data_IF_596239200034
#
_entry.id   IF_596239200034
#
_cell.length_a   1.000
_cell.length_b   1.000
_cell.length_c   1.000
_cell.angle_alpha   90.00
_cell.angle_beta   90.00
_cell.angle_gamma   90.00
#
_symmetry.space_group_name_H-M   'P 1'
#
loop_
_entity.id
_entity.type
_entity.pdbx_description
1 polymer ?
#
# COMPACT_ATOMS: atom_id res chain seq x y z
N UNK A 1 13.15 -27.74 4.20
CA UNK A 1 12.45 -28.92 4.94
C UNK A 1 11.38 -28.78 4.16
N UNK A 2 11.15 -30.06 3.43
CA UNK A 2 10.21 -30.17 3.11
C UNK A 2 8.60 -30.13 3.46
N UNK A 3 7.72 -29.18 3.20
CA UNK A 3 5.97 -29.08 4.53
C UNK A 3 5.85 -30.52 4.38
N UNK A 4 5.45 -31.18 6.01
CA UNK A 4 4.84 -32.20 6.43
C UNK A 4 3.78 -32.48 5.67
N UNK A 5 3.27 -33.49 5.12
CA UNK A 5 2.21 -34.04 4.41
C UNK A 5 1.04 -33.64 5.56
N UNK A 6 0.07 -32.90 5.58
CA UNK A 6 -0.68 -33.00 6.52
C UNK A 6 -1.05 -31.51 6.89
N UNK A 7 -0.85 -30.15 6.82
CA UNK A 7 -0.94 -29.47 7.36
C UNK A 7 -2.11 -28.68 6.45
N UNK A 8 -3.17 -28.20 6.48
CA UNK A 8 -3.96 -27.24 5.79
C UNK A 8 -3.62 -26.28 5.27
N UNK A 9 -3.30 -25.54 3.91
CA UNK A 9 -2.96 -24.56 3.52
C UNK A 9 -3.33 -23.36 3.69
N UNK A 10 -2.40 -22.15 4.06
CA UNK A 10 -2.98 -21.02 4.20
C UNK A 10 -3.78 -20.61 3.22
N UNK A 11 -4.62 -19.91 3.57
CA UNK A 11 -6.05 -19.17 2.76
C UNK A 11 -5.54 -17.71 2.96
N UNK A 12 -5.73 -17.60 1.56
CA UNK A 12 -5.01 -16.17 1.32
C UNK A 12 -6.43 -15.30 0.47
N UNK A 13 -6.79 -14.12 1.17
CA UNK A 13 -8.07 -13.27 0.55
C UNK A 13 -7.06 -12.65 -0.62
N UNK A 14 -7.70 -12.36 -1.52
CA UNK A 14 -6.51 -11.12 -3.19
C UNK A 14 -8.05 -10.31 -3.19
N UNK A 15 -7.11 -9.30 -3.64
CA UNK A 15 -7.85 -7.96 -3.91
C UNK A 15 -7.17 -7.31 -5.01
N UNK A 16 -7.76 -7.66 -6.16
CA UNK A 16 -7.03 -7.37 -7.33
C UNK A 16 -8.24 -5.47 -8.06
N UNK A 17 -7.76 -4.35 -7.59
CA UNK A 17 -8.68 -3.58 -7.91
C UNK A 17 -8.24 -2.58 -8.96
N UNK A 18 -8.96 -2.47 -10.16
CA UNK A 18 -8.87 -2.28 -11.48
C UNK A 18 -10.26 -1.07 -12.26
N UNK A 19 -9.69 -0.14 -13.19
CA UNK A 19 -10.61 0.47 -13.72
C UNK A 19 -10.89 0.06 -15.21
N UNK A 20 -10.96 -1.04 -15.54
CA UNK A 20 -10.76 -1.74 -16.71
C UNK A 20 -9.68 -1.15 -17.88
N UNK A 21 -9.30 -0.50 -17.81
CA UNK A 21 -7.80 0.24 -18.55
C UNK A 21 -6.59 -0.52 -18.54
N UNK A 22 -6.67 -1.70 -18.33
CA UNK A 22 -5.39 -2.46 -18.58
C UNK A 22 -5.85 -3.61 -18.46
N UNK A 23 -6.21 -4.39 -19.61
CA UNK A 23 -6.91 -5.91 -19.61
C UNK A 23 -5.83 -6.83 -19.61
N UNK A 24 -4.93 -6.56 -20.45
CA UNK A 24 -3.56 -7.92 -20.51
C UNK A 24 -2.63 -7.70 -19.04
N UNK A 25 -2.41 -6.51 -18.76
CA UNK A 25 -1.69 -6.43 -17.51
C UNK A 25 -2.72 -6.86 -16.09
N UNK A 26 -4.00 -7.13 -16.15
CA UNK A 26 -4.55 -7.99 -15.06
C UNK A 26 -5.30 -9.15 -15.59
N UNK A 27 -5.11 -9.49 -16.80
CA UNK A 27 -4.42 -10.95 -16.81
C UNK A 27 -3.79 -11.71 -16.73
N UNK A 28 -2.41 -10.97 -17.02
CA UNK A 28 -0.67 -11.47 -16.18
C UNK A 28 -0.56 -11.58 -14.85
N UNK A 29 -1.52 -10.45 -14.49
CA UNK A 29 -1.68 -10.27 -12.63
C UNK A 29 -2.37 -11.25 -12.42
N UNK A 30 -3.58 -11.64 -12.66
CA UNK A 30 -4.61 -12.66 -12.41
C UNK A 30 -3.52 -14.43 -12.94
N UNK A 31 -2.82 -14.40 -14.01
CA UNK A 31 -2.04 -15.86 -14.03
C UNK A 31 -1.39 -16.08 -13.21
N UNK A 32 -0.19 -14.92 -12.82
CA UNK A 32 0.36 -15.03 -11.90
C UNK A 32 0.04 -15.43 -10.25
N UNK A 33 -1.32 -15.14 -10.48
CA UNK A 33 -1.98 -15.52 -8.83
C UNK A 33 -2.60 -17.46 -9.33
N UNK A 34 -2.96 -17.36 -10.51
CA UNK A 34 -3.20 -18.83 -10.30
C UNK A 34 -2.10 -19.76 -10.49
N UNK A 35 -0.79 -19.40 -10.69
CA UNK A 35 0.67 -20.02 -10.68
C UNK A 35 1.09 -20.34 -8.79
N UNK A 36 0.12 -19.54 -8.07
CA UNK A 36 0.98 -20.06 -6.37
C UNK A 36 0.66 -20.75 -6.17
N UNK A 37 1.89 -21.35 -5.70
CA UNK A 37 1.89 -22.81 -5.15
C UNK A 37 1.72 -22.87 -3.25
N UNK A 38 1.38 -23.46 -2.75
CA UNK A 38 1.43 -23.93 -1.07
C UNK A 38 0.28 -23.27 -0.43
N UNK A 39 -0.95 -22.06 -0.75
CA UNK A 39 -2.04 -21.88 -0.51
C UNK A 39 -3.25 -21.89 -1.33
N UNK A 40 -4.01 -21.22 -0.68
CA UNK A 40 -5.20 -21.55 -1.31
C UNK A 40 -5.73 -19.78 -1.27
N UNK A 41 -6.17 -19.85 -3.05
CA UNK A 41 -6.64 -18.28 -2.51
C UNK A 41 -8.29 -18.01 -3.11
N UNK A 42 -8.54 -17.13 -2.86
CA UNK A 42 -10.10 -16.49 -2.67
C UNK A 42 -9.97 -15.03 -3.20
N UNK A 43 -10.12 -14.95 -4.83
CA UNK A 43 -9.38 -13.80 -5.31
C UNK A 43 -10.80 -12.99 -6.01
N UNK A 44 -11.05 -11.89 -5.48
CA UNK A 44 -12.13 -10.93 -6.27
C UNK A 44 -11.36 -9.58 -6.94
N UNK A 45 -12.16 -9.41 -8.39
CA UNK A 45 -11.20 -8.29 -9.12
C UNK A 45 -12.34 -7.27 -8.66
N UNK A 46 -12.38 -6.11 -8.63
CA UNK A 46 -13.03 -5.08 -7.95
C UNK A 46 -12.64 -3.85 -8.88
N UNK A 47 -13.71 -3.36 -9.53
CA UNK A 47 -14.31 -3.14 -10.70
C UNK A 47 -14.37 -1.36 -10.00
N UNK A 48 -13.56 -0.62 -9.97
CA UNK A 48 -13.82 0.39 -9.63
C UNK A 48 -14.43 1.64 -10.19
N UNK A 49 -15.81 1.78 -10.38
CA UNK A 49 -16.41 2.58 -11.80
C UNK A 49 -16.69 1.86 -13.00
N UNK A 50 -16.65 0.25 -12.90
CA UNK A 50 -16.52 -0.34 -14.06
C UNK A 50 -16.76 -2.13 -13.44
N UNK A 51 -17.68 -2.88 -14.77
CA UNK A 51 -18.16 -3.88 -14.30
C UNK A 51 -16.75 -5.12 -14.85
N UNK A 52 -16.27 -5.41 -14.08
CA UNK A 52 -15.30 -6.41 -14.40
C UNK A 52 -16.05 -8.13 -15.83
N UNK A 53 -15.59 -8.40 -16.32
CA UNK A 53 -16.07 -9.07 -17.13
C UNK A 53 -14.64 -10.06 -18.06
N UNK A 54 -14.73 -11.14 -18.34
CA UNK A 54 -14.13 -11.45 -18.78
C UNK A 54 -13.09 -12.57 -17.83
N UNK A 55 -13.43 -12.79 -16.77
CA UNK A 55 -12.33 -13.12 -15.72
C UNK A 55 -12.23 -14.39 -15.74
N UNK A 56 -11.10 -15.51 -15.27
CA UNK A 56 -11.57 -16.65 -15.31
C UNK A 56 -12.51 -17.02 -14.11
N UNK A 57 -12.78 -18.55 -14.20
CA UNK A 57 -13.92 -19.05 -13.43
C UNK A 57 -13.68 -19.18 -12.20
N UNK A 58 -12.26 -18.93 -11.36
CA UNK A 58 -11.94 -19.16 -10.42
C UNK A 58 -11.94 -17.32 -9.34
N UNK A 59 -11.68 -16.35 -10.40
CA UNK A 59 -11.74 -15.12 -9.88
C UNK A 59 -12.85 -14.75 -9.70
N UNK A 60 -14.02 -13.49 -8.48
CA UNK A 60 -14.98 -12.75 -8.76
C UNK A 60 -14.98 -12.30 -8.97
N UNK A 61 -16.19 -11.28 -9.76
CA UNK A 61 -16.25 -9.95 -9.97
C UNK A 61 -16.81 -9.26 -8.88
N UNK A 62 -16.55 -7.83 -8.52
CA UNK A 62 -17.03 -7.37 -7.90
C UNK A 62 -17.17 -5.73 -8.52
N UNK A 63 -18.82 -5.61 -9.27
CA UNK A 63 -18.07 -3.94 -9.31
C UNK A 63 -18.86 -3.16 -8.93
N UNK A 64 -18.01 -1.96 -8.39
CA UNK A 64 -18.60 -0.51 -8.47
C UNK A 64 -19.35 0.06 -8.90
N UNK A 65 -20.42 0.61 -8.81
CA UNK A 65 -21.22 1.71 -9.72
C UNK A 65 -20.51 2.65 -9.86
N UNK A 66 -19.75 3.16 -9.19
CA UNK A 66 -18.80 4.43 -9.13
C UNK A 66 -17.50 4.13 -8.76
N UNK A 67 -16.58 5.10 -9.08
CA UNK A 67 -14.64 5.44 -8.78
C UNK A 67 -14.60 5.81 -6.94
N UNK A 68 -15.09 5.09 -6.03
CA UNK A 68 -14.63 5.33 -4.92
C UNK A 68 -13.77 5.87 -4.06
N UNK A 69 -12.34 5.54 -5.57
CA UNK A 69 -11.13 6.08 -5.04
C UNK A 69 -10.33 4.42 -4.58
N UNK A 70 -8.63 4.39 -4.64
CA UNK A 70 -8.34 3.33 -4.86
C UNK A 70 -8.51 2.76 -2.88
N UNK A 71 -9.00 3.10 -1.13
CA UNK A 71 -8.68 2.96 -0.23
C UNK A 71 -9.78 2.22 -0.05
N UNK A 72 -10.96 2.84 -0.70
CA UNK A 72 -12.06 2.40 -0.19
C UNK A 72 -12.97 1.16 -1.41
N UNK A 73 -11.83 1.25 -2.32
CA UNK A 73 -12.08 0.20 -3.60
C UNK A 73 -11.60 -1.05 -2.39
N UNK A 74 -10.12 -0.90 -2.41
CA UNK A 74 -9.56 -2.01 -1.90
C UNK A 74 -10.38 -2.55 -0.59
N UNK A 75 -10.78 -1.97 0.19
CA UNK A 75 -11.81 -1.89 1.78
C UNK A 75 -12.74 -3.06 1.25
N UNK A 76 -13.69 -2.63 0.09
CA UNK A 76 -14.78 -3.12 -0.39
C UNK A 76 -14.24 -4.49 -1.06
N UNK A 77 -13.45 -4.79 -1.63
CA UNK A 77 -12.89 -6.34 -1.87
C UNK A 77 -12.22 -6.64 -0.64
N UNK A 78 -11.79 -6.68 0.28
CA UNK A 78 -11.29 -7.39 1.36
C UNK A 78 -12.74 -7.24 2.41
N UNK A 79 -13.43 -7.01 2.49
CA UNK A 79 -14.71 -7.51 2.80
C UNK A 79 -15.08 -8.52 2.07
N UNK A 80 -15.16 -8.86 0.63
CA UNK A 80 -15.52 -9.66 -0.39
C UNK A 80 -14.76 -11.30 -0.51
N UNK A 81 -13.64 -11.14 0.33
CA UNK A 81 -12.80 -12.39 0.49
C UNK A 81 -12.66 -12.54 1.63
N UNK A 82 -12.10 -14.18 1.69
CA UNK A 82 -12.03 -15.00 2.89
C UNK A 82 -10.94 -14.91 3.24
N UNK A 83 -10.75 -15.74 4.35
CA UNK A 83 -9.08 -15.89 4.69
C UNK A 83 -8.22 -15.48 5.88
N UNK A 84 -7.01 -16.17 6.08
CA UNK A 84 -6.53 -15.68 7.02
C UNK A 84 -4.88 -14.59 7.02
N UNK A 85 -5.52 -14.40 5.64
CA UNK A 85 -4.16 -13.74 5.47
C UNK A 85 -5.22 -12.17 4.32
N UNK A 86 -4.63 -11.43 3.68
CA UNK A 86 -4.89 -10.66 2.68
C UNK A 86 -3.90 -10.46 2.34
N UNK A 87 -3.74 -10.60 0.50
CA UNK A 87 -3.37 -9.89 -0.28
C UNK A 87 -4.08 -8.61 -1.25
N UNK A 88 -3.58 -7.49 -0.96
CA UNK A 88 -3.30 -6.52 -2.02
C UNK A 88 -2.58 -6.47 -3.61
N UNK A 89 -3.10 -6.36 -4.38
CA UNK A 89 -2.60 -6.57 -6.00
C UNK A 89 -3.30 -5.85 -7.32
N UNK A 90 -2.03 -4.63 -7.36
CA UNK A 90 -2.31 -4.11 -8.49
C UNK A 90 -2.82 -4.44 -9.68
N UNK A 91 -3.63 -4.06 -10.13
CA UNK A 91 -4.01 -4.32 -12.13
C UNK A 91 -3.16 -4.16 -12.48
N UNK A 92 -1.83 -3.85 -12.35
CA UNK A 92 -0.60 -3.57 -13.63
C UNK A 92 0.52 -4.33 -12.59
N UNK A 93 0.13 -5.04 -11.40
CA UNK A 93 1.41 -5.58 -11.37
C UNK A 93 1.69 -7.58 -10.89
N UNK A 94 2.25 -8.28 -11.05
CA UNK A 94 2.46 -9.81 -10.94
C UNK A 94 3.32 -10.35 -10.38
N UNK A 95 3.22 -11.76 -9.91
CA UNK A 95 4.04 -12.44 -9.18
C UNK A 95 4.95 -13.28 -9.43
N UNK A 96 6.25 -12.87 -9.86
CA UNK A 96 6.97 -14.10 -10.71
C UNK A 96 7.71 -15.31 -10.41
N UNK A 97 7.45 -15.11 -8.94
CA UNK A 97 7.82 -16.56 -7.90
C UNK A 97 6.43 -17.57 -7.63
N UNK A 98 6.48 -18.55 -8.15
CA UNK A 98 5.09 -19.35 -7.51
C UNK A 98 4.91 -19.90 -5.96
N UNK A 99 5.90 -19.51 -5.59
CA UNK A 99 5.82 -19.46 -3.95
C UNK A 99 5.90 -18.21 -3.32
N UNK A 100 5.90 -17.41 -3.95
CA UNK A 100 5.85 -15.70 -3.50
C UNK A 100 4.53 -15.71 -2.24
N UNK A 101 3.37 -15.78 -2.40
CA UNK A 101 2.40 -16.18 -1.25
C UNK A 101 3.19 -16.77 -0.42
N UNK A 102 2.82 -17.83 -0.28
CA UNK A 102 3.52 -18.92 0.86
C UNK A 102 4.93 -18.38 1.44
N UNK A 103 5.79 -17.78 0.77
CA UNK A 103 7.37 -16.98 1.21
C UNK A 103 7.15 -16.06 2.08
N UNK A 104 5.83 -15.21 1.64
CA UNK A 104 5.55 -14.13 2.39
C UNK A 104 4.69 -14.27 3.82
N UNK A 105 4.32 -15.58 3.54
CA UNK A 105 3.29 -15.90 4.89
C UNK A 105 4.36 -16.66 5.47
N UNK A 106 5.33 -17.14 5.32
CA UNK A 106 6.31 -17.84 6.15
C UNK A 106 7.38 -16.68 7.07
N UNK A 107 7.87 -15.66 5.91
CA UNK A 107 8.60 -14.70 6.60
C UNK A 107 7.58 -14.16 7.34
N UNK A 108 6.98 -13.61 7.80
CA UNK A 108 5.41 -13.11 9.07
C UNK A 108 5.45 -14.36 10.10
N UNK A 109 5.50 -15.49 9.56
CA UNK A 109 5.20 -16.65 10.70
C UNK A 109 6.56 -16.64 11.76
N UNK A 110 7.88 -16.36 10.99
CA UNK A 110 9.05 -17.03 12.11
C UNK A 110 9.57 -15.39 12.28
N UNK A 111 9.08 -14.21 11.79
CA UNK A 111 8.90 -12.97 12.80
C UNK A 111 7.59 -11.92 13.08
N UNK A 112 6.67 -12.63 13.93
CA UNK A 112 5.32 -12.27 14.38
C UNK A 112 5.19 -10.85 14.34
N UNK A 113 6.69 -10.41 14.73
CA UNK A 113 6.59 -8.62 14.82
C UNK A 113 5.86 -8.08 13.08
N UNK A 114 6.47 -8.50 12.77
CA UNK A 114 5.97 -7.94 10.90
C UNK A 114 4.24 -7.94 10.97
N UNK A 115 3.58 -6.92 10.44
CA UNK A 115 2.45 -6.87 10.30
C UNK A 115 1.94 -6.50 8.97
N UNK A 116 3.00 -6.25 8.10
CA UNK A 116 2.92 -6.09 6.43
C UNK A 116 3.94 -6.31 6.06
N UNK A 117 3.73 -7.32 5.09
CA UNK A 117 4.97 -6.83 3.68
C UNK A 117 4.71 -6.46 2.73
N UNK A 118 6.16 -5.70 2.36
CA UNK A 118 5.82 -5.09 0.53
C UNK A 118 7.39 -5.68 0.30
N UNK A 119 7.06 -6.36 -1.02
CA UNK A 119 8.01 -7.06 -1.71
C UNK A 119 8.69 -5.97 -2.32
N UNK A 120 10.41 -6.56 -2.67
CA UNK A 120 10.87 -5.76 -3.77
C UNK A 120 10.09 -5.73 -5.23
N UNK A 121 9.79 -4.42 -5.58
CA UNK A 121 9.42 -4.19 -6.88
C UNK A 121 10.34 -3.47 -7.80
N UNK A 122 10.20 -4.34 -9.05
CA UNK A 122 10.75 -4.56 -10.21
C UNK A 122 10.34 -4.32 -11.45
N UNK A 123 10.52 -3.57 -12.29
CA UNK A 123 10.01 -3.59 -13.82
C UNK A 123 10.49 -4.75 -14.27
N UNK A 124 9.56 -5.33 -15.30
CA UNK A 124 9.53 -7.01 -15.87
C UNK A 124 11.01 -6.31 -17.22
N UNK A 125 10.52 -5.64 -17.96
CA UNK A 125 11.44 -4.88 -19.20
C UNK A 125 13.12 -4.57 -18.80
N UNK A 126 12.93 -4.41 -16.90
CA UNK A 126 14.65 -4.42 -16.25
C UNK A 126 14.84 -2.89 -16.01
N UNK A 127 13.87 -1.83 -16.58
CA UNK A 127 13.76 -0.56 -16.20
C UNK A 127 14.09 -0.35 -14.84
N UNK A 128 15.15 1.10 -14.29
CA UNK A 128 15.83 1.33 -13.17
C UNK A 128 14.62 1.66 -12.30
N UNK A 129 14.55 0.50 -11.19
CA UNK A 129 13.17 1.10 -10.18
C UNK A 129 13.11 2.83 -9.45
N UNK A 130 11.74 2.90 -9.60
CA UNK A 130 12.18 4.62 -8.53
C UNK A 130 12.22 4.08 -7.62
N UNK A 131 12.64 5.71 -6.96
CA UNK A 131 12.43 5.74 -5.47
C UNK A 131 11.61 5.55 -4.87
N UNK A 132 11.08 5.61 -5.05
CA UNK A 132 9.00 5.44 -4.23
C UNK A 132 9.07 3.91 -4.47
N UNK A 133 9.28 2.57 -4.62
CA UNK A 133 9.09 1.71 -4.52
C UNK A 133 10.18 1.18 -3.53
N UNK A 134 11.31 2.02 -3.06
CA UNK A 134 12.00 1.83 -1.71
C UNK A 134 11.47 2.31 -0.56
N UNK A 135 10.74 1.80 -0.07
CA UNK A 135 10.24 3.19 1.20
C UNK A 135 11.34 3.40 2.49
N UNK A 136 12.43 3.18 1.60
CA UNK A 136 13.54 3.26 3.20
C UNK A 136 13.93 5.13 3.30
N UNK A 137 14.44 5.53 4.34
CA UNK A 137 15.07 6.29 4.12
C UNK A 137 16.45 7.06 3.16
N UNK A 138 17.27 5.71 3.24
CA UNK A 138 18.36 6.18 2.33
C UNK A 138 18.19 4.51 1.47
N UNK A 139 17.95 4.49 0.23
CA UNK A 139 17.67 3.51 -0.99
C UNK A 139 18.51 2.26 -0.96
N UNK A 140 19.79 2.95 -0.68
CA UNK A 140 21.02 1.33 -0.37
C UNK A 140 20.22 0.14 -1.32
N UNK A 141 21.26 -1.01 -0.93
CA UNK A 141 20.90 -1.87 -1.60
C UNK A 141 19.12 -2.64 -1.60
N UNK A 142 18.78 -2.44 -2.83
CA UNK A 142 17.00 -2.97 -3.47
C UNK A 142 16.83 -4.20 -2.55
N UNK A 143 18.22 -5.18 -2.35
CA UNK A 143 17.85 -6.38 -1.98
C UNK A 143 17.93 -6.61 -0.38
N UNK A 144 18.24 -5.54 0.13
CA UNK A 144 18.35 -5.89 1.56
C UNK A 144 16.73 -5.44 2.55
N UNK A 145 16.19 -6.30 2.90
CA UNK A 145 15.18 -6.07 3.92
C UNK A 145 15.59 -4.71 5.19
N UNK A 146 14.22 -4.40 5.41
CA UNK A 146 14.24 -3.88 6.57
C UNK A 146 12.95 -3.19 7.25
N UNK A 147 12.40 -2.99 8.11
CA UNK A 147 11.35 -2.25 8.30
C UNK A 147 10.78 -1.08 7.61
N UNK A 148 10.14 -0.51 7.60
CA UNK A 148 9.40 0.88 6.64
C UNK A 148 8.38 1.91 7.69
N UNK A 149 8.25 2.79 6.62
CA UNK A 149 7.40 3.89 7.91
C UNK A 149 5.89 4.02 6.74
N UNK A 150 6.58 3.66 5.29
CA UNK A 150 5.19 3.93 4.32
C UNK A 150 5.04 2.26 3.52
N UNK A 151 4.41 2.28 2.62
CA UNK A 151 4.28 0.84 1.49
C UNK A 151 3.94 1.93 0.43
N UNK A 152 4.37 0.83 -0.51
CA UNK A 152 4.21 1.11 -1.84
C UNK A 152 2.82 0.07 -1.98
N UNK A 153 2.14 0.34 -2.60
CA UNK A 153 0.58 -0.32 -1.97
C UNK A 153 0.12 -1.57 -2.81
N UNK A 154 1.12 -1.38 -4.55
CA UNK A 154 0.40 -2.27 -5.30
C UNK A 154 0.98 -3.88 -5.42
N UNK A 155 1.28 -4.47 -4.17
CA UNK A 155 1.87 -5.52 -3.68
C UNK A 155 1.84 -5.64 -2.23
N UNK A 156 0.87 -5.88 -1.32
CA UNK A 156 1.43 -5.90 -0.01
C UNK A 156 0.56 -7.72 0.57
N UNK A 157 1.05 -7.95 1.80
CA UNK A 157 0.19 -9.22 2.29
C UNK A 157 0.43 -8.47 3.51
N UNK A 158 -0.62 -9.14 4.20
CA UNK A 158 -0.85 -8.47 5.93
C UNK A 158 -1.71 -9.81 6.31
N UNK A 159 -1.68 -10.18 7.91
CA UNK A 159 -2.40 -10.81 8.77
C UNK A 159 -3.81 -10.93 8.33
N UNK A 160 -4.46 -11.20 8.00
CA UNK A 160 -6.87 -10.29 8.28
C UNK A 160 -6.45 -9.53 9.87
N UNK A 161 -6.28 -10.67 10.89
CA UNK A 161 -6.60 -9.84 11.99
C UNK A 161 -6.18 -8.55 12.19
N UNK A 162 -4.60 -8.37 11.90
CA UNK A 162 -4.19 -7.45 11.67
C UNK A 162 -4.82 -6.33 10.91
N UNK A 163 -4.97 -6.39 9.88
CA UNK A 163 -5.99 -5.52 8.72
C UNK A 163 -7.14 -4.87 9.47
N UNK A 164 -7.97 -5.73 10.37
CA UNK A 164 -9.30 -5.84 10.83
C UNK A 164 -8.62 -4.64 11.84
N UNK A 165 -8.05 -5.03 12.34
CA UNK A 165 -7.46 -4.11 13.81
C UNK A 165 -7.24 -2.71 13.36
N UNK A 166 -6.43 -2.90 12.70
CA UNK A 166 -6.05 -1.40 11.93
C UNK A 166 -6.81 -1.00 11.52
N UNK A 167 -8.46 -1.14 11.56
CA UNK A 167 -9.51 -0.72 10.57
C UNK A 167 -9.40 -0.82 8.97
N UNK A 168 -8.51 -1.13 8.42
CA UNK A 168 -8.04 -1.12 6.22
C UNK A 168 -7.60 -0.27 6.28
N UNK A 169 -7.76 0.00 5.43
CA UNK A 169 -7.15 1.32 4.12
C UNK A 169 -8.31 2.94 4.44
N UNK A 170 -7.14 3.81 4.80
CA UNK A 170 -8.01 5.56 4.55
C UNK A 170 -8.86 5.54 3.92
N UNK A 171 -10.44 6.02 3.75
CA UNK A 171 -10.86 5.50 2.74
C UNK A 171 -10.90 7.46 2.58
N UNK A 172 -10.85 8.03 3.24
CA UNK A 172 -11.05 9.54 3.01
C UNK A 172 -9.88 10.43 1.75
N UNK A 173 -8.84 9.50 2.17
CA UNK A 173 -7.42 9.98 1.14
C UNK A 173 -7.86 10.01 -0.70
N UNK A 174 -9.02 8.88 -1.02
CA UNK A 174 -9.32 8.92 -2.35
C UNK A 174 -7.86 8.19 -3.19
N UNK A 175 -7.11 8.62 -3.34
CA UNK A 175 -5.79 8.93 -3.31
C UNK A 175 -4.39 9.28 -3.25
N UNK A 176 -3.21 8.58 -2.90
CA UNK A 176 -2.20 8.45 -2.64
C UNK A 176 -1.81 8.75 -0.89
N UNK A 177 -1.11 8.61 -0.14
CA UNK A 177 -0.79 8.79 1.10
C UNK A 177 -1.38 7.40 2.28
N UNK A 178 -2.45 6.27 1.62
CA UNK A 178 -3.26 5.72 2.26
C UNK A 178 -1.92 4.62 2.64
N UNK A 179 -0.63 4.40 1.59
CA UNK A 179 0.15 3.17 1.98
C UNK A 179 0.84 3.92 3.23
N UNK A 180 1.06 5.50 3.47
CA UNK A 180 1.81 5.41 4.95
C UNK A 180 1.10 5.22 5.47
N UNK A 181 -0.10 5.59 5.77
CA UNK A 181 -1.36 5.53 6.58
C UNK A 181 -1.40 4.03 7.42
N UNK A 182 -1.46 2.64 6.58
CA UNK A 182 -1.33 1.52 6.82
C UNK A 182 -0.27 1.48 7.57
N UNK A 183 1.04 1.81 6.91
CA UNK A 183 2.00 1.48 7.61
C UNK A 183 2.40 2.21 9.09
N UNK A 184 2.00 3.01 9.76
CA UNK A 184 1.52 4.11 10.81
C UNK A 184 0.81 3.37 11.68
N UNK A 185 -0.24 2.69 10.80
CA UNK A 185 -1.61 2.01 12.04
C UNK A 185 -1.10 0.57 12.43
N UNK A 186 -0.28 0.00 11.28
CA UNK A 186 0.77 -0.87 11.76
C UNK A 186 1.55 -1.49 12.71
N UNK A 187 2.57 -0.24 12.75
CA UNK A 187 3.30 0.27 13.98
C UNK A 187 2.10 0.95 14.93
N UNK A 188 1.37 1.10 15.22
CA UNK A 188 0.13 1.38 16.27
C UNK A 188 -0.34 0.63 16.23
N UNK A 189 -0.69 -0.63 16.09
CA UNK A 189 -1.13 -2.00 16.72
C UNK A 189 0.29 -2.46 17.22
N UNK A 190 1.54 -2.16 17.58
CA UNK A 190 2.52 -2.92 18.41
C UNK A 190 3.06 -3.90 16.76
N UNK A 191 3.15 -4.10 15.65
CA UNK A 191 3.79 -4.46 14.89
C UNK A 191 4.54 -3.65 13.73
N UNK A 192 5.47 -4.39 12.77
CA UNK A 192 6.12 -3.52 12.21
C UNK A 192 5.41 -3.36 10.26
N UNK A 193 5.84 -2.57 9.75
CA UNK A 193 5.91 -2.75 8.32
C UNK A 193 7.21 -3.02 7.80
N UNK A 194 7.22 -4.04 6.62
CA UNK A 194 8.34 -4.96 6.23
C UNK A 194 8.57 -4.78 5.04
N UNK A 195 9.54 -4.24 4.34
CA UNK A 195 10.32 -3.94 3.27
C UNK A 195 10.76 -5.39 3.06
N UNK A 196 10.44 -6.68 2.21
CA UNK A 196 11.41 -8.48 2.22
C UNK A 196 11.75 -7.72 0.95
N UNK A 197 13.15 -7.71 0.41
CA UNK A 197 14.13 -7.63 -0.73
C UNK A 197 14.33 -8.47 -1.27
N UNK A 198 14.15 -9.65 -0.74
CA UNK A 198 14.43 -11.27 -1.16
C UNK A 198 12.92 -11.47 -2.18
N UNK A 199 11.67 -10.90 -1.89
CA UNK A 199 10.61 -11.35 -2.42
C UNK A 199 10.37 -10.02 -3.28
N UNK A 200 10.30 -10.44 -5.28
CA UNK A 200 9.60 -9.66 -5.98
C UNK A 200 8.32 -9.82 -6.26
N UNK A 201 8.26 -8.78 -6.39
CA UNK A 201 6.88 -8.36 -8.13
C UNK A 201 6.71 -7.44 -8.44
N UNK A 202 6.65 -7.72 -10.05
CA UNK A 202 6.78 -7.23 -11.18
C UNK A 202 5.83 -6.01 -11.39
N UNK A 203 6.12 -4.58 -11.16
CA UNK A 203 5.06 -3.55 -12.04
C UNK A 203 6.04 -3.00 -13.30
N UNK A 204 5.20 -2.44 -14.23
CA UNK A 204 5.59 -1.44 -15.08
C UNK A 204 6.18 0.48 -14.26
N UNK A 205 7.41 0.14 -14.97
CA UNK A 205 8.01 1.69 -14.64
C UNK A 205 7.20 3.01 -15.58
N UNK A 206 6.08 3.13 -14.87
CA UNK A 206 4.99 4.30 -15.41
C UNK A 206 5.35 5.76 -15.08
N UNK A 207 5.67 6.46 -15.83
CA UNK A 207 5.99 8.32 -16.43
C UNK A 207 4.38 8.61 -15.35
N UNK A 208 4.46 8.84 -14.10
CA UNK A 208 3.26 9.16 -13.53
C UNK A 208 3.02 10.89 -14.01
N UNK A 209 1.97 10.90 -14.97
CA UNK A 209 1.63 11.88 -15.59
C UNK A 209 0.93 12.91 -14.40
N UNK A 210 1.75 13.99 -14.02
CA UNK A 210 1.31 14.56 -12.49
C UNK A 210 0.45 15.56 -12.76
N UNK A 211 -1.07 15.03 -13.26
CA UNK A 211 -1.91 16.25 -13.19
C UNK A 211 -2.37 17.33 -11.92
N UNK A 212 -3.30 18.01 -12.24
CA UNK A 212 -3.48 19.03 -11.21
C UNK A 212 -3.97 18.39 -10.20
N UNK A 213 -4.74 17.21 -9.77
CA UNK A 213 -5.58 16.52 -9.29
C UNK A 213 -4.61 15.57 -8.33
N UNK A 214 -3.62 15.05 -8.94
CA UNK A 214 -2.05 14.62 -8.24
C UNK A 214 -1.70 15.12 -7.31
N UNK A 215 -1.19 16.46 -7.35
CA UNK A 215 -0.78 17.58 -6.57
C UNK A 215 -1.69 17.79 -5.87
N UNK A 216 -2.64 18.42 -6.05
CA UNK A 216 -4.34 18.85 -4.63
C UNK A 216 -4.07 18.14 -4.09
N UNK A 217 -4.68 16.59 -4.28
CA UNK A 217 -5.17 15.57 -3.26
C UNK A 217 -3.46 15.38 -2.80
N UNK A 218 -2.10 14.94 -3.20
CA UNK A 218 -1.20 15.07 -2.56
C UNK A 218 -0.61 16.12 -1.44
N UNK A 219 -1.18 16.97 -1.48
CA UNK A 219 -1.03 18.23 -0.32
C UNK A 219 -2.26 18.20 0.79
N UNK A 220 -3.06 17.70 0.20
CA UNK A 220 -4.73 17.44 0.84
C UNK A 220 -4.33 16.73 2.09
N UNK A 221 -3.80 15.61 1.21
CA UNK A 221 -3.90 14.01 2.11
C UNK A 221 -2.36 14.69 3.29
N UNK A 222 -1.55 14.79 2.76
CA UNK A 222 -0.65 15.10 3.77
C UNK A 222 -0.79 15.83 4.97
N UNK A 223 -1.48 16.90 5.02
CA UNK A 223 -2.34 17.30 6.05
C UNK A 223 -3.12 16.20 7.27
N UNK A 224 -3.95 16.40 6.38
CA UNK A 224 -4.48 14.81 6.83
C UNK A 224 -4.39 13.69 7.31
N UNK A 225 -3.00 12.86 6.94
CA UNK A 225 -2.32 12.11 7.35
C UNK A 225 -1.57 12.33 9.02
N UNK A 226 -1.71 13.74 8.90
CA UNK A 226 -0.95 14.33 10.29
C UNK A 226 -1.88 14.74 10.87
N UNK A 227 -2.96 14.79 10.53
CA UNK A 227 -4.00 15.15 11.77
C UNK A 227 -4.71 13.74 12.09
N UNK A 228 -5.01 12.98 11.19
CA UNK A 228 -5.60 11.91 11.74
C UNK A 228 -4.93 11.34 12.82
N UNK A 229 -3.30 10.62 12.14
CA UNK A 229 -2.93 9.94 13.12
C UNK A 229 -1.48 10.65 14.09
N UNK A 230 -0.92 11.23 14.16
CA UNK A 230 -0.13 12.46 14.92
C UNK A 230 -0.47 12.75 16.22
N UNK A 231 0.20 12.51 17.18
CA UNK A 231 -0.02 13.54 18.23
C UNK A 231 -0.15 15.56 18.14
N UNK A 232 -1.02 15.57 18.74
CA UNK A 232 -1.31 17.33 17.68
C UNK A 232 -0.21 17.92 17.97
N UNK A 233 0.95 17.83 18.99
CA UNK A 233 1.93 18.73 18.54
C UNK A 233 3.15 18.58 17.86
N UNK A 234 2.61 17.45 17.08
CA UNK A 234 3.71 17.48 15.71
C UNK A 234 3.05 17.36 14.73
N UNK A 235 1.38 17.29 14.53
CA UNK A 235 1.29 17.78 13.72
C UNK A 235 1.33 19.20 12.59
N UNK A 236 1.74 20.33 13.35
CA UNK A 236 2.50 21.55 12.89
C UNK A 236 3.67 20.81 12.32
N UNK A 237 4.32 20.39 12.95
CA UNK A 237 6.08 20.19 12.92
C UNK A 237 5.88 19.40 11.36
N UNK A 238 5.11 18.09 11.35
CA UNK A 238 5.40 17.16 10.30
C UNK A 238 4.64 17.89 9.17
N UNK A 239 3.59 18.80 9.04
CA UNK A 239 3.17 19.42 7.77
C UNK A 239 4.17 21.01 7.17
N UNK A 240 5.26 21.57 8.33
CA UNK A 240 5.83 22.48 7.83
C UNK A 240 7.21 21.32 7.47
N UNK A 241 7.59 20.67 7.89
CA UNK A 241 8.86 19.73 7.08
C UNK A 241 8.54 19.32 5.82
N UNK A 242 7.28 19.07 5.77
CA UNK A 242 6.88 18.40 4.52
C UNK A 242 6.75 19.78 3.48
N UNK A 243 6.08 20.55 3.70
CA UNK A 243 6.62 21.83 2.93
C UNK A 243 7.42 22.58 2.46
N UNK A 244 8.21 22.78 3.58
CA UNK A 244 9.76 22.97 3.21
C UNK A 244 10.23 22.02 2.15
N UNK A 245 10.30 20.48 2.82
CA UNK A 245 10.63 20.01 1.40
C UNK A 245 10.14 19.54 0.03
N UNK A 246 8.58 20.37 0.01
CA UNK A 246 7.87 20.37 -1.10
C UNK A 246 8.37 21.81 -2.26
N UNK A 247 8.51 22.95 -1.20
CA UNK A 247 9.53 24.51 -1.52
C UNK A 247 10.55 24.03 -2.16
N UNK A 248 11.58 23.46 -1.66
CA UNK A 248 12.37 23.34 -2.14
C UNK A 248 13.22 22.41 -3.64
N UNK A 249 11.71 21.39 -3.72
CA UNK A 249 11.60 20.80 -4.71
C UNK A 249 10.96 21.73 -6.22
N UNK A 250 10.09 22.31 -5.71
CA UNK A 250 9.41 23.05 -6.81
C UNK A 250 10.04 24.44 -7.07
N UNK A 251 11.21 24.89 -6.22
CA UNK A 251 12.20 25.92 -6.85
C UNK A 251 12.92 25.88 -8.24
N UNK A 252 12.74 24.57 -8.33
CA UNK A 252 13.54 23.89 -9.93
C UNK A 252 12.71 23.28 -10.44
N UNK A 253 11.16 22.93 -10.35
CA UNK A 253 10.15 22.43 -10.87
C UNK A 253 8.69 22.91 -10.98
N UNK A 254 8.36 24.71 -10.78
CA UNK A 254 7.05 25.38 -10.10
C UNK A 254 6.44 24.56 -10.84
N UNK A 255 5.80 23.73 -12.15
CA UNK A 255 4.36 22.97 -12.23
C UNK A 255 3.55 22.59 -11.11
N UNK A 256 2.81 22.55 -11.11
CA UNK A 256 1.87 22.50 -9.97
C UNK A 256 1.54 22.93 -8.67
N UNK A 257 2.35 23.90 -8.72
CA UNK A 257 2.65 24.44 -7.47
C UNK A 257 1.26 25.10 -6.88
N UNK A 258 0.38 25.94 -7.59
CA UNK A 258 -0.69 26.34 -7.38
C UNK A 258 -1.53 25.70 -6.93
N UNK A 259 -2.05 24.30 -7.43
CA UNK A 259 -2.99 22.96 -6.95
C UNK A 259 -2.27 22.46 -6.22
N UNK A 260 -1.64 22.20 -5.63
CA UNK A 260 -0.66 22.37 -4.37
C UNK A 260 -1.11 22.80 -3.01
N UNK A 261 -0.89 24.20 -3.63
CA UNK A 261 -1.15 24.85 -2.39
C UNK A 261 -2.68 25.73 -2.24
N UNK A 262 -3.56 25.29 -3.42
CA UNK A 262 -5.05 24.66 -2.86
C UNK A 262 -5.37 23.20 -2.38
N UNK A 263 -4.41 22.22 -2.12
CA UNK A 263 -5.15 21.26 -1.81
C UNK A 263 -4.60 21.53 -0.67
N UNK A 264 -3.58 22.07 0.26
CA UNK A 264 -2.79 22.12 1.42
C UNK A 264 -3.95 23.10 2.22
N UNK A 265 -4.20 24.10 1.59
CA UNK A 265 -5.63 25.07 2.67
C UNK A 265 -6.53 24.04 2.79
N UNK A 266 -7.25 23.36 1.95
CA UNK A 266 -8.09 22.23 2.02
C UNK A 266 -7.86 21.27 2.97
N UNK A 267 -7.00 20.54 2.87
CA UNK A 267 -5.97 19.61 3.92
C UNK A 267 -6.05 20.85 5.66
N UNK A 268 -5.88 21.85 5.55
CA UNK A 268 -6.16 22.69 6.98
C UNK A 268 -7.62 23.37 6.91
N UNK A 269 -8.39 22.91 6.24
CA UNK A 269 -9.64 23.60 6.69
C UNK A 269 -10.92 22.27 6.71
N UNK A 270 -10.55 21.15 6.18
CA UNK A 270 -11.48 20.08 5.84
C UNK A 270 -11.11 19.05 7.28
N UNK A 271 -11.96 18.45 7.21
CA UNK A 271 -11.91 17.25 8.57
C UNK A 271 -11.81 15.76 7.44
N UNK A 272 -10.52 15.14 8.14
CA UNK A 272 -10.42 14.15 6.92
C UNK A 272 -10.73 12.65 7.29
N UNK A 273 -12.05 12.73 8.06
CA UNK A 273 -12.54 11.54 8.83
C UNK A 273 -12.42 11.43 9.80
N UNK A 274 -12.73 10.55 10.97
CA UNK A 274 -12.41 9.71 12.22
C UNK A 274 -10.77 9.64 12.77
N UNK A 275 -10.45 10.34 13.59
CA UNK A 275 -8.96 10.17 13.91
C UNK A 275 -8.23 8.37 14.05
N UNK A 276 -7.42 8.39 14.04
CA UNK A 276 -7.16 7.14 13.84
C UNK A 276 -5.80 6.69 14.95
N UNK A 277 -5.91 8.35 15.42
CA UNK A 277 -4.18 8.28 15.70
C UNK A 277 -3.12 7.08 16.52
N UNK A 278 -1.86 7.26 16.32
CA UNK A 278 -0.62 6.57 16.62
C UNK A 278 -0.44 7.51 18.15
N UNK A 279 -0.33 6.61 19.35
CA UNK A 279 0.44 7.10 20.17
C UNK A 279 2.06 7.82 20.69
N UNK A 280 1.88 8.47 21.46
CA UNK A 280 3.33 8.86 22.07
C UNK A 280 4.67 7.39 21.86
N UNK A 281 4.27 6.86 22.13
CA UNK A 281 4.84 5.11 22.37
C UNK A 281 5.14 4.39 21.10
N UNK A 282 4.28 4.45 20.22
CA UNK A 282 4.53 4.29 18.65
C UNK A 282 5.26 5.39 17.69
N UNK A 283 4.97 6.77 18.07
CA UNK A 283 6.10 7.39 17.75
C UNK A 283 7.71 7.36 18.32
N UNK A 284 7.77 6.91 19.76
CA UNK A 284 9.30 6.82 20.21
C UNK A 284 9.78 5.70 19.59
N UNK A 285 8.83 4.48 19.17
CA UNK A 285 9.48 3.19 18.62
C UNK A 285 9.60 3.62 17.03
N UNK A 286 8.76 4.39 16.11
CA UNK A 286 9.42 4.36 14.73
C UNK A 286 10.94 5.52 15.12
N UNK A 287 10.93 6.20 15.82
CA UNK A 287 12.26 7.54 16.30
C UNK A 287 13.42 6.54 16.47
N UNK A 288 12.79 5.44 17.14
CA UNK A 288 14.54 4.40 17.54
C UNK A 288 14.63 3.47 16.44
N UNK A 289 13.56 2.69 15.63
CA UNK A 289 13.54 2.29 14.15
C UNK A 289 14.43 3.05 12.82
N UNK A 290 14.53 4.39 13.33
CA UNK A 290 15.22 5.31 12.61
C UNK A 290 14.86 6.18 12.17
N UNK A 291 13.32 6.35 12.24
CA UNK A 291 12.82 7.12 11.12
C UNK A 291 11.30 7.56 12.04
N UNK A 292 11.89 9.07 13.03
CA UNK A 292 10.35 9.94 13.80
C UNK A 292 9.16 10.29 12.63
N UNK A 293 8.24 10.13 13.02
CA UNK A 293 7.34 10.47 11.98
C UNK A 293 6.84 11.68 11.98
N UNK A 294 8.12 12.78 11.68
CA UNK A 294 8.02 14.21 11.34
C UNK A 294 8.30 14.29 9.98
N UNK A 295 9.29 13.43 9.50
CA UNK A 295 9.96 13.86 8.02
C UNK A 295 9.85 12.59 7.32
#
# INVERSE_FOLDING_TARGET
MAPSAGAPRPRVGVVSLTQGTRPDELAAGLASLAAQEGVDLDVVVVGNGWAPTGLPPWARALALPENVGIPAGRNRGAEAVTGDWILFLDDDASLPSPTFVADAIALVRRDPRIGLVQPRVVDPTGLASPRRWIPRLRKGDPTRSSPVFSVWEGATLLPRDVFDRIGGWGEPYFYAHEGIELAWRVWGDGRIAWYAGELVAHHPVIDPRRHETYFRLNARNRVWLAKRNLPWPLVPVYVASWTLVQLLRSARRPAGLGAWSRGWREGWRTAPGGRVGIGWATVWRMTLAGRPPII
#
